data_IF_539462158609
#
_entry.id   IF_539462158609
#
_cell.length_a   1.000
_cell.length_b   1.000
_cell.length_c   1.000
_cell.angle_alpha   90.00
_cell.angle_beta   90.00
_cell.angle_gamma   90.00
#
_symmetry.space_group_name_H-M   'P 1'
#
loop_
_entity.id
_entity.type
_entity.pdbx_description
1 polymer ?
#
# COMPACT_ATOMS: atom_id res chain seq x y z
N UNK A 1 -1.19 -39.91 -0.77
CA UNK A 1 -1.31 -39.01 -2.13
C UNK A 1 0.37 -38.29 -2.76
N UNK A 2 0.57 -38.48 -3.71
CA UNK A 2 2.24 -38.73 -3.88
C UNK A 2 2.46 -37.16 -3.74
N UNK A 3 3.44 -37.25 -3.24
CA UNK A 3 4.70 -35.94 -3.37
C UNK A 3 5.23 -35.31 -3.97
N UNK A 4 5.69 -36.67 -4.92
CA UNK A 4 6.86 -36.84 -6.07
C UNK A 4 6.23 -36.17 -7.41
N UNK A 5 4.44 -36.71 -7.83
CA UNK A 5 3.72 -35.67 -8.83
C UNK A 5 3.68 -34.61 -8.76
N UNK A 6 3.47 -33.76 -7.68
CA UNK A 6 2.89 -31.74 -7.49
C UNK A 6 4.77 -31.89 -7.79
N UNK A 7 5.56 -31.93 -7.30
CA UNK A 7 6.78 -31.43 -7.46
C UNK A 7 7.40 -31.26 -9.03
N UNK A 8 6.64 -32.62 -9.54
CA UNK A 8 7.62 -32.77 -11.15
C UNK A 8 6.85 -31.77 -12.15
N UNK A 9 5.08 -31.62 -11.68
CA UNK A 9 4.37 -30.59 -12.92
C UNK A 9 4.78 -29.35 -12.15
N UNK A 10 5.42 -29.20 -10.54
CA UNK A 10 5.78 -27.45 -10.72
C UNK A 10 6.98 -27.19 -11.23
N UNK A 11 8.27 -28.28 -11.44
CA UNK A 11 9.12 -27.67 -12.31
C UNK A 11 8.59 -27.83 -13.76
N UNK A 12 8.34 -28.52 -14.15
CA UNK A 12 7.75 -28.72 -15.68
C UNK A 12 6.76 -26.47 -15.76
N UNK A 13 6.48 -26.62 -15.03
CA UNK A 13 5.66 -24.99 -15.05
C UNK A 13 6.21 -23.91 -14.89
N UNK A 14 7.40 -24.22 -14.13
CA UNK A 14 8.67 -23.42 -13.88
C UNK A 14 9.62 -23.19 -14.99
N UNK A 15 10.04 -24.06 -15.26
CA UNK A 15 11.02 -24.13 -17.08
C UNK A 15 9.62 -24.04 -18.19
N UNK A 16 8.83 -24.21 -18.30
CA UNK A 16 7.88 -23.43 -19.72
C UNK A 16 7.54 -21.91 -19.36
N UNK A 17 7.72 -21.36 -17.84
CA UNK A 17 7.40 -19.83 -17.91
C UNK A 17 8.55 -19.03 -17.45
N UNK A 18 9.80 -19.88 -17.67
CA UNK A 18 11.11 -18.97 -17.49
C UNK A 18 11.05 -17.63 -18.60
N UNK A 19 10.78 -18.71 -20.18
CA UNK A 19 11.28 -17.46 -21.44
C UNK A 19 10.08 -16.34 -21.46
N UNK A 20 9.04 -16.82 -21.39
CA UNK A 20 7.68 -15.98 -20.75
C UNK A 20 8.01 -14.54 -19.97
N UNK A 21 8.19 -15.22 -18.95
CA UNK A 21 8.78 -14.05 -17.54
C UNK A 21 10.02 -13.16 -17.64
N UNK A 22 10.94 -14.13 -18.60
CA UNK A 22 11.72 -13.11 -19.43
C UNK A 22 11.65 -12.19 -20.67
N UNK A 23 10.90 -12.50 -21.38
CA UNK A 23 10.35 -11.87 -22.25
C UNK A 23 10.18 -10.27 -22.23
N UNK A 24 8.55 -10.77 -21.02
CA UNK A 24 7.90 -10.18 -20.22
C UNK A 24 8.64 -9.03 -19.29
N UNK A 25 9.44 -9.59 -18.22
CA UNK A 25 10.11 -8.64 -17.76
C UNK A 25 11.50 -7.92 -18.68
N UNK A 26 11.43 -7.97 -20.07
CA UNK A 26 13.00 -7.11 -20.68
C UNK A 26 11.48 -6.60 -21.32
N UNK A 27 10.77 -6.87 -21.93
CA UNK A 27 9.70 -5.59 -22.32
C UNK A 27 9.19 -4.13 -21.64
N UNK A 28 9.19 -5.06 -20.36
CA UNK A 28 8.52 -4.00 -19.05
C UNK A 28 9.94 -3.08 -18.74
N UNK A 29 11.13 -4.01 -19.09
CA UNK A 29 12.38 -2.69 -18.27
C UNK A 29 12.57 -1.80 -20.30
N UNK A 30 12.66 -2.16 -20.81
CA UNK A 30 12.35 -1.38 -22.18
C UNK A 30 11.32 -0.11 -22.42
N UNK A 31 10.31 -0.49 -21.98
CA UNK A 31 9.16 0.31 -22.19
C UNK A 31 8.69 1.11 -21.00
N UNK A 32 9.49 0.92 -19.74
CA UNK A 32 8.66 1.52 -18.37
C UNK A 32 8.87 2.72 -17.93
N UNK A 33 9.21 3.70 -18.76
CA UNK A 33 9.20 5.33 -18.95
C UNK A 33 7.10 5.55 -19.58
N UNK A 34 7.46 4.68 -20.20
CA UNK A 34 6.03 4.88 -21.52
C UNK A 34 5.34 4.55 -20.58
N UNK A 35 5.29 3.45 -20.56
CA UNK A 35 4.35 2.95 -19.16
C UNK A 35 3.86 3.45 -17.56
N UNK A 36 4.73 4.16 -17.51
CA UNK A 36 4.81 5.13 -16.23
C UNK A 36 3.59 6.24 -16.62
N UNK A 37 4.64 6.56 -18.01
CA UNK A 37 3.93 8.06 -18.43
C UNK A 37 1.86 7.62 -18.79
N UNK A 38 2.03 6.67 -19.40
CA UNK A 38 0.88 5.66 -19.49
C UNK A 38 -0.09 5.85 -18.48
N UNK A 39 0.16 5.17 -17.85
CA UNK A 39 -0.44 4.73 -16.16
C UNK A 39 -0.77 6.09 -15.53
N UNK A 40 0.30 7.05 -15.08
CA UNK A 40 0.13 8.14 -14.49
C UNK A 40 -1.25 9.12 -15.05
N UNK A 41 -0.61 9.34 -16.64
CA UNK A 41 -1.71 10.37 -17.50
C UNK A 41 -3.12 9.87 -17.10
N UNK A 42 -3.74 8.73 -17.73
CA UNK A 42 -4.86 8.01 -17.71
C UNK A 42 -5.02 8.08 -16.13
N UNK A 43 -4.51 7.50 -14.56
CA UNK A 43 -4.91 7.82 -14.12
C UNK A 43 -5.48 9.41 -13.33
N UNK A 44 -4.69 10.62 -13.94
CA UNK A 44 -4.68 11.70 -13.81
C UNK A 44 -6.07 11.96 -14.30
N UNK A 45 -6.32 11.87 -15.89
CA UNK A 45 -7.48 11.67 -16.86
C UNK A 45 -8.43 11.27 -16.08
N UNK A 46 -8.57 10.10 -15.42
CA UNK A 46 -9.86 9.73 -14.84
C UNK A 46 -10.11 10.52 -13.44
N UNK A 47 -9.35 10.62 -12.49
CA UNK A 47 -9.46 12.33 -11.54
C UNK A 47 -10.16 13.10 -12.51
N UNK A 48 -9.31 13.86 -12.91
CA UNK A 48 -9.66 14.87 -14.03
C UNK A 48 -11.27 14.78 -14.17
N UNK A 49 -12.03 13.60 -15.04
CA UNK A 49 -13.32 13.35 -15.54
C UNK A 49 -14.49 13.01 -14.41
N UNK A 50 -13.81 12.88 -13.06
CA UNK A 50 -14.71 12.37 -12.31
C UNK A 50 -15.10 13.74 -11.38
N UNK A 51 -13.65 14.64 -11.48
CA UNK A 51 -13.93 15.66 -10.68
C UNK A 51 -14.82 16.95 -11.59
N UNK A 52 -14.53 16.92 -13.15
CA UNK A 52 -15.30 17.49 -13.75
C UNK A 52 -16.93 17.09 -13.82
N UNK A 53 -17.10 15.94 -13.52
CA UNK A 53 -18.58 15.42 -13.49
C UNK A 53 -19.16 15.55 -12.50
N UNK A 54 -18.65 16.19 -11.19
CA UNK A 54 -18.78 16.36 -9.57
C UNK A 54 -18.77 17.76 -9.80
N UNK A 55 -18.68 19.12 -10.90
CA UNK A 55 -18.89 20.25 -10.35
C UNK A 55 -17.46 21.14 -10.74
N UNK A 56 -17.00 19.97 -10.98
CA UNK A 56 -15.62 20.52 -11.28
C UNK A 56 -14.25 21.35 -10.39
N UNK A 57 -13.27 22.08 -10.59
CA UNK A 57 -12.88 22.92 -9.66
C UNK A 57 -13.43 23.33 -8.68
N UNK A 58 -14.54 24.41 -8.74
CA UNK A 58 -15.38 24.71 -8.15
C UNK A 58 -15.84 24.10 -6.93
N UNK A 59 -16.23 23.10 -7.43
CA UNK A 59 -16.96 21.92 -5.78
C UNK A 59 -15.49 21.55 -5.03
N UNK A 60 -14.61 21.10 -5.47
CA UNK A 60 -13.37 21.09 -4.66
C UNK A 60 -12.75 22.16 -4.09
N UNK A 61 -12.86 23.56 -4.50
CA UNK A 61 -12.27 24.68 -4.06
C UNK A 61 -13.65 25.50 -2.85
N UNK A 62 -14.39 24.68 -3.13
CA UNK A 62 -15.79 24.99 -2.16
C UNK A 62 -15.83 24.25 -0.84
N UNK A 63 -14.73 23.15 -1.48
CA UNK A 63 -15.22 21.67 -0.19
C UNK A 63 -14.41 22.64 0.92
N UNK A 64 -15.31 22.89 2.53
CA UNK A 64 -14.71 23.24 3.60
C UNK A 64 -14.56 22.39 4.69
N UNK A 65 -13.21 22.22 5.54
CA UNK A 65 -13.10 21.33 6.98
C UNK A 65 -14.47 21.24 7.86
N UNK A 66 -14.75 20.44 7.69
CA UNK A 66 -15.78 20.58 9.15
C UNK A 66 -15.49 19.78 10.17
N UNK A 67 -14.59 19.50 10.30
CA UNK A 67 -14.00 18.66 11.47
C UNK A 67 -12.57 18.78 11.36
N UNK A 68 -12.22 19.76 11.71
CA UNK A 68 -10.53 20.39 11.78
C UNK A 68 -9.54 19.54 12.79
N UNK A 69 -10.19 19.21 13.62
CA UNK A 69 -9.67 18.18 15.05
C UNK A 69 -9.61 16.51 14.59
N UNK A 70 -10.30 16.23 13.48
CA UNK A 70 -9.67 14.96 12.45
C UNK A 70 -8.94 15.19 11.79
N UNK A 71 -8.71 16.62 10.93
CA UNK A 71 -7.40 16.86 10.36
C UNK A 71 -6.23 16.69 10.95
N UNK A 72 -6.17 16.92 12.27
CA UNK A 72 -5.04 17.39 13.06
C UNK A 72 -4.66 16.23 13.24
N UNK A 73 -5.72 14.79 14.39
CA UNK A 73 -5.28 13.87 14.07
C UNK A 73 -4.75 12.42 12.78
N UNK A 74 -5.08 13.13 11.69
CA UNK A 74 -4.26 12.57 10.53
C UNK A 74 -2.84 12.72 10.77
N UNK A 75 -2.96 13.87 10.49
CA UNK A 75 -1.37 14.43 10.90
C UNK A 75 -0.26 13.79 11.91
N UNK A 76 -1.15 13.92 13.38
CA UNK A 76 -0.85 13.22 14.17
C UNK A 76 -0.12 11.32 14.12
N UNK A 77 -1.77 11.01 13.03
CA UNK A 77 -1.33 9.57 12.76
C UNK A 77 0.26 9.15 12.11
N UNK A 78 0.25 10.11 11.01
CA UNK A 78 1.71 9.93 9.79
C UNK A 78 2.83 9.39 10.52
N UNK A 79 3.96 10.14 11.39
CA UNK A 79 4.66 9.60 12.18
C UNK A 79 4.47 8.18 12.60
N UNK A 80 3.67 8.09 12.95
CA UNK A 80 2.96 6.48 13.63
C UNK A 80 2.87 5.75 12.46
N UNK A 81 2.40 5.77 11.59
CA UNK A 81 2.01 5.00 10.24
C UNK A 81 3.59 4.83 9.70
N UNK A 82 4.48 5.96 9.18
CA UNK A 82 5.60 6.01 8.97
C UNK A 82 6.43 4.90 9.67
N UNK A 83 6.26 4.95 11.01
CA UNK A 83 7.33 4.23 12.04
C UNK A 83 7.30 2.83 12.08
N UNK A 84 5.60 3.04 11.92
CA UNK A 84 5.34 0.70 11.74
C UNK A 84 5.97 0.12 10.61
N UNK A 85 5.97 1.36 9.27
CA UNK A 85 6.68 0.59 8.07
C UNK A 85 8.39 0.34 8.37
N UNK A 86 9.02 1.55 9.08
CA UNK A 86 10.05 1.41 9.57
C UNK A 86 10.61 -0.07 10.33
N UNK A 87 10.07 -0.05 11.35
CA UNK A 87 9.55 -1.22 12.36
C UNK A 87 9.43 -2.59 11.90
N UNK A 88 8.71 -2.27 10.28
CA UNK A 88 8.27 -3.62 9.75
C UNK A 88 9.56 -4.19 9.06
N UNK A 89 10.26 -2.93 8.40
CA UNK A 89 11.30 -3.25 7.75
C UNK A 89 12.57 -3.20 8.66
N UNK A 90 12.66 -2.71 9.64
CA UNK A 90 13.98 -3.35 10.70
C UNK A 90 13.88 -4.72 10.79
N UNK A 91 12.57 -5.40 11.07
CA UNK A 91 12.24 -6.86 11.31
C UNK A 91 12.40 -7.77 10.37
N UNK A 92 12.24 -7.04 9.06
CA UNK A 92 12.45 -7.96 8.20
C UNK A 92 14.29 -8.21 7.71
N UNK A 93 14.72 -6.96 8.03
CA UNK A 93 16.14 -7.06 7.75
C UNK A 93 17.30 -7.11 8.64
N UNK A 94 16.71 -7.14 10.21
CA UNK A 94 17.91 -7.58 11.41
C UNK A 94 18.15 -8.89 10.59
N UNK A 95 19.82 -9.29 10.63
CA UNK A 95 20.13 -10.59 10.60
C UNK A 95 20.91 -10.61 12.35
N UNK A 96 22.04 -11.63 11.76
CA UNK A 96 22.91 -11.98 12.83
C UNK A 96 23.47 -10.90 13.47
N UNK A 97 23.63 -9.67 12.64
CA UNK A 97 23.80 -8.49 12.98
C UNK A 97 23.16 -7.59 13.71
N UNK A 98 23.67 -6.47 15.15
CA UNK A 98 22.58 -5.32 15.43
C UNK A 98 22.78 -4.20 14.52
N UNK A 99 21.68 -4.29 13.53
CA UNK A 99 20.98 -3.21 13.44
C UNK A 99 20.89 -1.80 13.89
N UNK A 100 20.99 -1.13 13.16
CA UNK A 100 20.97 0.32 14.21
C UNK A 100 19.56 1.14 13.12
N UNK A 101 17.88 1.33 14.02
CA UNK A 101 16.98 1.84 13.82
C UNK A 101 17.69 2.99 12.91
N UNK A 102 18.19 3.84 13.05
CA UNK A 102 18.74 5.27 12.10
C UNK A 102 18.66 4.68 10.79
N UNK A 103 19.45 3.23 10.27
CA UNK A 103 19.89 3.06 9.22
C UNK A 103 18.59 2.69 8.16
N UNK A 104 17.02 1.73 9.08
CA UNK A 104 16.32 1.20 8.84
C UNK A 104 15.42 2.72 8.30
N UNK A 105 15.32 4.11 9.32
CA UNK A 105 15.00 5.22 8.83
C UNK A 105 15.11 5.58 7.39
N UNK A 106 16.00 5.53 7.29
CA UNK A 106 17.03 6.32 5.95
C UNK A 106 16.60 5.67 4.82
N UNK A 107 16.68 3.79 4.97
CA UNK A 107 16.16 3.21 3.29
C UNK A 107 14.90 3.55 3.27
N UNK A 108 13.97 3.12 4.47
CA UNK A 108 12.46 3.56 4.08
C UNK A 108 11.91 5.10 3.77
N UNK A 109 12.92 5.53 4.19
CA UNK A 109 12.70 7.48 3.53
C UNK A 109 12.74 7.08 1.80
N UNK A 110 14.35 7.22 1.76
CA UNK A 110 14.69 6.56 0.77
C UNK A 110 14.21 6.15 -0.64
N UNK A 111 13.45 4.70 0.13
CA UNK A 111 12.27 4.32 -0.83
C UNK A 111 11.28 5.02 -0.77
N UNK A 112 10.38 5.48 0.12
CA UNK A 112 9.51 6.33 -0.40
C UNK A 112 9.49 7.95 -1.36
N UNK A 113 11.10 8.10 -1.43
CA UNK A 113 10.94 8.79 -2.79
C UNK A 113 11.55 8.66 -3.69
N UNK A 114 12.25 7.38 -3.74
CA UNK A 114 11.75 6.70 -4.96
C UNK A 114 10.55 6.19 -5.44
N UNK A 115 9.69 5.87 -4.68
CA UNK A 115 8.34 5.37 -5.11
C UNK A 115 7.82 6.82 -5.65
N UNK A 116 7.54 7.88 -4.77
CA UNK A 116 7.40 8.82 -5.51
C UNK A 116 7.50 9.31 -7.12
N UNK A 117 8.86 9.32 -7.58
CA UNK A 117 9.76 9.41 -8.62
C UNK A 117 9.39 8.27 -9.56
N UNK A 118 9.23 7.25 -8.88
CA UNK A 118 9.25 6.04 -9.71
C UNK A 118 7.90 5.67 -10.11
N UNK A 119 7.53 5.03 -11.22
CA UNK A 119 6.85 4.39 -11.85
C UNK A 119 6.40 3.57 -11.04
N UNK A 120 6.31 2.34 -9.93
CA UNK A 120 6.11 1.18 -10.04
C UNK A 120 6.25 1.01 -8.57
N UNK A 121 5.74 0.48 -7.93
CA UNK A 121 5.85 -0.33 -6.08
C UNK A 121 7.31 -0.62 -6.07
N UNK A 122 8.11 -1.24 -7.19
CA UNK A 122 9.62 -1.90 -7.45
C UNK A 122 10.34 -0.69 -6.99
N UNK A 123 10.03 0.83 -7.12
CA UNK A 123 10.76 1.67 -6.83
C UNK A 123 10.91 2.12 -5.44
N UNK A 124 10.00 1.56 -4.85
CA UNK A 124 9.98 1.80 -3.08
C UNK A 124 11.47 0.45 -2.43
N UNK A 125 11.24 -0.55 -3.03
CA UNK A 125 12.37 -1.46 -2.96
C UNK A 125 13.61 -1.05 -3.42
N UNK A 126 13.67 -0.69 -4.69
CA UNK A 126 15.19 0.23 -5.56
C UNK A 126 15.55 1.21 -4.53
N UNK A 127 14.75 1.90 -3.85
CA UNK A 127 15.28 2.72 -3.29
C UNK A 127 16.21 2.83 -1.83
N UNK A 128 15.29 1.40 -0.84
CA UNK A 128 15.83 1.34 -0.29
C UNK A 128 17.32 0.34 0.06
N UNK A 129 16.98 -0.76 -1.33
CA UNK A 129 17.95 -1.26 -1.69
C UNK A 129 19.76 -0.52 -1.99
N UNK A 130 19.53 0.74 -2.90
CA UNK A 130 20.26 1.53 -2.87
C UNK A 130 20.70 2.41 -1.64
N UNK A 131 20.11 2.46 -0.97
CA UNK A 131 20.27 3.44 0.53
C UNK A 131 20.78 2.61 0.98
N UNK A 132 20.78 1.38 1.57
CA UNK A 132 21.50 0.18 2.36
C UNK A 132 22.90 0.39 2.40
N UNK A 133 23.28 0.38 3.69
CA UNK A 133 25.14 0.40 3.32
C UNK A 133 25.27 -0.79 3.51
N UNK A 134 24.27 -1.62 4.05
CA UNK A 134 25.01 -3.23 4.09
C UNK A 134 24.76 -3.79 2.31
N UNK A 135 26.36 -4.61 2.47
CA UNK A 135 26.38 -5.72 0.91
C UNK A 135 25.54 -6.44 0.69
N UNK A 136 24.55 -7.14 1.57
CA UNK A 136 24.22 -8.43 2.16
C UNK A 136 22.89 -7.90 1.52
N UNK A 137 22.43 -6.60 2.18
CA UNK A 137 20.74 -5.91 1.73
C UNK A 137 20.83 -5.65 0.40
N UNK A 138 22.12 -4.92 -0.45
CA UNK A 138 22.24 -5.22 -1.87
C UNK A 138 21.89 -6.14 -2.53
N UNK A 139 21.98 -7.28 -2.09
CA UNK A 139 21.48 -8.70 -3.14
C UNK A 139 19.88 -9.24 -3.31
N UNK A 140 19.83 -10.57 -3.37
CA UNK A 140 18.98 -11.27 -3.14
C UNK A 140 18.23 -11.44 -2.02
N UNK A 141 18.70 -11.26 -0.66
CA UNK A 141 18.55 -11.29 0.84
C UNK A 141 17.12 -9.82 1.02
N UNK A 142 17.73 -8.44 0.47
CA UNK A 142 17.34 -7.50 0.43
C UNK A 142 15.94 -7.48 -0.31
N UNK A 143 15.70 -8.16 -1.89
CA UNK A 143 14.95 -8.20 -2.38
C UNK A 143 13.80 -8.90 -1.67
N UNK A 144 14.48 -10.51 -0.65
CA UNK A 144 12.94 -11.06 -0.46
C UNK A 144 12.48 -10.43 0.84
N UNK A 145 13.16 -9.72 1.67
CA UNK A 145 12.64 -8.71 2.82
C UNK A 145 11.69 -7.78 1.93
N UNK A 146 12.54 -6.87 0.89
CA UNK A 146 11.10 -5.98 0.04
C UNK A 146 9.69 -7.04 -0.26
N UNK A 147 9.77 -8.12 -0.87
CA UNK A 147 8.88 -9.21 -1.47
C UNK A 147 8.03 -9.68 -0.10
N UNK A 148 9.08 -10.42 1.23
CA UNK A 148 8.26 -10.45 2.18
C UNK A 148 7.16 -9.02 2.86
N UNK A 149 7.53 -7.83 3.16
CA UNK A 149 7.13 -6.69 3.43
C UNK A 149 5.88 -6.38 2.76
N UNK A 150 6.24 -6.44 1.05
CA UNK A 150 5.14 -6.07 0.18
C UNK A 150 3.80 -7.19 0.48
N UNK A 151 4.08 -8.53 0.84
CA UNK A 151 3.32 -9.69 0.65
C UNK A 151 2.64 -9.87 2.11
N UNK A 152 3.28 -9.50 3.17
CA UNK A 152 2.46 -9.30 3.98
C UNK A 152 1.40 -8.02 4.57
N UNK A 153 2.06 -6.66 3.83
CA UNK A 153 0.51 -5.82 3.41
C UNK A 153 -0.29 -6.09 3.13
N UNK A 154 -0.15 -6.86 1.61
CA UNK A 154 -1.42 -7.53 0.78
C UNK A 154 -2.39 -8.35 1.88
N UNK A 155 -1.41 -9.02 2.70
CA UNK A 155 -1.85 -10.03 3.73
C UNK A 155 -2.99 -9.45 4.62
N UNK A 156 -2.70 -8.25 5.20
CA UNK A 156 -3.09 -7.29 5.92
C UNK A 156 -4.37 -6.74 5.49
N UNK A 157 -4.16 -5.97 4.14
CA UNK A 157 -5.41 -5.70 3.69
C UNK A 157 -6.58 -6.65 3.90
N UNK A 158 -6.65 -7.81 3.22
CA UNK A 158 -7.19 -9.21 3.14
C UNK A 158 -7.79 -9.48 4.27
N UNK A 159 -6.98 -9.46 5.25
CA UNK A 159 -7.44 -9.97 6.80
C UNK A 159 -8.35 -9.10 7.35
N UNK A 160 -8.02 -7.71 7.16
CA UNK A 160 -9.05 -6.42 7.46
C UNK A 160 -10.70 -6.50 6.53
N UNK A 161 -10.19 -7.28 5.40
CA UNK A 161 -11.60 -7.42 4.64
C UNK A 161 -12.50 -8.16 5.10
N UNK A 162 -12.02 -9.64 5.98
CA UNK A 162 -12.51 -10.37 6.51
C UNK A 162 -14.35 -9.78 7.32
N UNK A 163 -13.50 -9.16 8.42
CA UNK A 163 -15.02 -8.45 9.15
C UNK A 163 -15.65 -7.02 8.25
N UNK A 164 -15.19 -6.57 7.90
CA UNK A 164 -15.89 -5.72 6.38
C UNK A 164 -16.79 -6.82 5.74
N UNK A 165 -16.51 -7.68 5.45
CA UNK A 165 -17.70 -8.89 4.78
C UNK A 165 -18.15 -9.15 5.58
N UNK A 166 -18.18 -9.78 7.13
CA UNK A 166 -19.23 -9.95 7.93
C UNK A 166 -19.86 -8.54 7.90
N UNK A 167 -19.38 -7.40 8.12
CA UNK A 167 -20.91 -6.53 8.37
C UNK A 167 -21.54 -6.21 7.65
N UNK A 168 -21.42 -6.24 6.48
CA UNK A 168 -22.48 -6.48 5.17
C UNK A 168 -22.77 -7.19 4.88
N UNK A 169 -23.46 -8.49 6.03
CA UNK A 169 -24.23 -9.86 6.08
C UNK A 169 -23.48 -10.54 5.01
N UNK A 170 -22.78 -10.65 4.55
CA UNK A 170 -21.41 -11.54 3.88
C UNK A 170 -20.74 -12.77 4.50
N UNK A 171 -21.85 -13.37 5.93
CA UNK A 171 -20.86 -14.31 6.37
C UNK A 171 -19.82 -15.61 5.50
N UNK A 172 -20.26 -16.19 4.26
CA UNK A 172 -20.28 -17.22 4.05
C UNK A 172 -18.75 -16.75 3.57
N UNK A 173 -18.87 -15.52 2.83
CA UNK A 173 -17.14 -14.77 2.36
C UNK A 173 -16.58 -14.62 2.99
N UNK A 174 -17.31 -13.96 4.25
CA UNK A 174 -15.64 -13.97 5.26
C UNK A 174 -15.51 -14.95 6.05
N UNK A 175 -16.88 -16.16 6.48
CA UNK A 175 -15.89 -17.37 6.96
C UNK A 175 -14.54 -18.01 5.57
N UNK A 176 -15.04 -18.43 4.59
CA UNK A 176 -13.91 -18.28 3.51
C UNK A 176 -12.81 -17.71 3.45
N UNK A 177 -12.93 -16.37 3.79
CA UNK A 177 -11.78 -15.38 3.25
C UNK A 177 -11.10 -15.50 4.89
N UNK A 178 -11.70 -15.52 5.91
CA UNK A 178 -11.00 -15.73 7.19
C UNK A 178 -9.99 -16.85 7.14
N UNK A 179 -10.64 -18.34 6.39
CA UNK A 179 -9.55 -19.73 6.58
C UNK A 179 -8.71 -19.71 5.61
N UNK A 180 -8.96 -18.38 4.24
CA UNK A 180 -7.80 -17.93 3.57
C UNK A 180 -6.89 -17.09 4.03
N UNK A 181 -7.13 -16.59 4.75
CA UNK A 181 -5.84 -15.71 5.48
C UNK A 181 -5.41 -16.38 6.18
N UNK A 182 -5.94 -16.91 7.66
CA UNK A 182 -5.31 -17.90 8.62
C UNK A 182 -4.00 -18.88 7.99
N UNK A 183 -4.82 -19.82 7.09
CA UNK A 183 -3.59 -20.41 6.30
C UNK A 183 -2.30 -19.85 5.34
N UNK A 184 -2.45 -18.91 4.66
CA UNK A 184 -1.85 -17.60 4.42
C UNK A 184 -0.99 -17.14 5.44
N UNK A 185 -1.71 -16.45 6.51
CA UNK A 185 -0.71 -16.35 7.81
C UNK A 185 0.25 -16.99 8.43
N UNK A 186 -0.11 -18.25 8.54
CA UNK A 186 0.40 -19.48 9.08
C UNK A 186 1.78 -20.00 8.08
N UNK A 187 1.23 -19.91 6.93
CA UNK A 187 2.67 -20.28 5.38
C UNK A 187 3.39 -18.82 5.87
N UNK A 188 3.21 -17.53 5.65
CA UNK A 188 4.23 -16.67 6.34
C UNK A 188 5.02 -16.19 7.15
N UNK A 189 4.55 -17.16 8.38
CA UNK A 189 5.61 -17.38 9.66
C UNK A 189 6.27 -18.51 9.15
N UNK A 190 5.55 -19.36 8.96
CA UNK A 190 6.80 -20.50 8.61
C UNK A 190 7.55 -20.11 7.29
N UNK A 191 7.37 -19.37 6.76
CA UNK A 191 8.45 -18.69 5.33
C UNK A 191 9.72 -17.97 5.74
N UNK A 192 9.63 -17.13 7.01
CA UNK A 192 10.74 -16.84 7.41
C UNK A 192 10.35 -14.99 7.70
N UNK A 193 9.14 -14.90 7.12
CA UNK A 193 8.48 -13.15 7.56
C UNK A 193 8.31 -12.88 8.75
N UNK A 194 7.93 -14.15 9.87
CA UNK A 194 7.46 -14.18 10.93
C UNK A 194 6.36 -13.35 11.24
N UNK A 195 5.82 -14.04 13.06
CA UNK A 195 4.31 -13.26 12.96
C UNK A 195 4.48 -11.51 13.65
N UNK A 196 5.69 -11.29 13.70
CA UNK A 196 5.77 -9.27 14.20
C UNK A 196 5.47 -8.57 12.59
N UNK A 197 5.75 -9.24 11.58
CA UNK A 197 6.24 -8.75 10.46
C UNK A 197 4.72 -8.37 10.18
N UNK A 198 3.60 -9.70 10.65
CA UNK A 198 1.79 -9.53 9.91
C UNK A 198 1.72 -8.48 10.90
N UNK A 199 2.10 -9.38 12.36
CA UNK A 199 0.92 -8.02 13.40
C UNK A 199 1.40 -6.31 13.10
N UNK A 200 2.59 -6.02 12.58
CA UNK A 200 3.04 -4.76 12.49
C UNK A 200 1.96 -4.15 11.09
N UNK A 201 1.88 -5.14 10.05
CA UNK A 201 1.10 -4.73 8.78
C UNK A 201 -0.49 -4.58 9.41
N UNK A 202 -0.71 -5.64 9.97
CA UNK A 202 -2.17 -5.50 10.75
C UNK A 202 -2.27 -4.03 11.09
N UNK A 203 -1.11 -3.65 12.38
CA UNK A 203 -1.52 -2.25 13.05
C UNK A 203 -1.57 -0.85 11.75
N UNK A 204 -0.36 -1.72 10.96
CA UNK A 204 0.23 0.02 10.20
C UNK A 204 -1.20 -0.19 9.43
N UNK A 205 -2.01 -1.13 8.54
CA UNK A 205 -3.55 -1.04 8.18
C UNK A 205 -4.46 -0.46 9.31
N UNK A 206 -4.55 -0.97 10.28
CA UNK A 206 -5.55 -0.13 11.30
C UNK A 206 -5.32 1.25 11.29
N UNK A 207 -3.99 1.51 11.43
CA UNK A 207 -3.67 3.20 11.65
C UNK A 207 -3.75 4.08 10.49
N UNK A 208 -3.59 3.14 8.86
CA UNK A 208 -4.19 3.62 7.77
C UNK A 208 -5.56 4.02 7.72
N UNK A 209 -6.43 2.76 7.78
CA UNK A 209 -8.12 2.85 7.93
C UNK A 209 -8.16 3.94 8.69
N UNK A 210 -7.76 4.26 9.42
CA UNK A 210 -8.40 5.38 10.65
C UNK A 210 -8.01 6.70 10.18
N UNK A 211 -6.67 6.88 9.57
CA UNK A 211 -6.22 8.34 8.81
C UNK A 211 -7.17 8.39 7.83
N UNK A 212 -7.99 7.05 6.60
CA UNK A 212 -8.92 7.71 5.97
C UNK A 212 -9.99 8.13 6.90
N UNK A 213 -10.79 7.06 7.42
CA UNK A 213 -11.85 7.36 8.17
C UNK A 213 -11.81 8.83 8.62
N UNK A 214 -10.84 9.38 9.48
CA UNK A 214 -10.72 10.74 9.74
C UNK A 214 -10.68 11.70 9.09
N UNK A 215 -9.95 11.88 8.13
CA UNK A 215 -9.92 12.37 6.47
C UNK A 215 -11.48 12.61 5.99
N UNK A 216 -12.43 11.62 5.26
CA UNK A 216 -13.52 11.47 5.20
C UNK A 216 -14.13 12.56 6.14
N UNK A 217 -14.26 12.04 7.62
CA UNK A 217 -14.95 12.98 8.44
C UNK A 217 -14.66 14.42 8.42
N UNK A 218 -13.22 14.71 7.82
CA UNK A 218 -12.68 16.41 8.21
C UNK A 218 -13.55 17.55 6.90
N UNK A 219 -13.84 16.18 5.81
CA UNK A 219 -14.43 17.31 4.92
C UNK A 219 -16.29 16.76 4.80
N UNK A 220 -16.38 16.10 5.99
CA UNK A 220 -17.70 15.51 6.27
C UNK A 220 -18.31 14.68 4.88
N UNK A 221 -17.95 13.97 4.52
CA UNK A 221 -18.04 12.98 3.80
C UNK A 221 -18.12 11.29 4.34
N UNK A 222 -18.10 11.48 5.20
CA UNK A 222 -18.28 10.29 6.62
C UNK A 222 -19.25 10.98 7.70
N UNK A 223 -20.34 10.96 8.29
CA UNK A 223 -20.90 11.02 9.61
C UNK A 223 -19.84 10.06 10.92
N UNK A 224 -19.87 10.45 11.41
CA UNK A 224 -19.06 10.13 12.93
C UNK A 224 -20.09 8.69 13.44
N UNK A 225 -21.12 8.99 13.26
CA UNK A 225 -22.06 7.94 13.91
C UNK A 225 -22.12 6.12 13.22
N UNK A 226 -22.13 6.83 11.45
CA UNK A 226 -21.88 5.70 10.13
C UNK A 226 -20.23 5.70 10.50
N UNK A 227 -19.07 5.26 11.23
CA UNK A 227 -17.88 5.08 10.95
C UNK A 227 -17.97 3.64 10.71
N UNK A 228 -18.88 2.51 11.66
CA UNK A 228 -18.65 1.38 11.38
C UNK A 228 -19.51 0.64 10.62
N UNK A 229 -20.55 0.68 10.02
CA UNK A 229 -21.53 0.23 9.63
C UNK A 229 -21.37 0.83 8.48
N UNK A 230 -20.97 1.43 8.07
CA UNK A 230 -20.52 2.33 6.48
C UNK A 230 -18.80 2.53 6.05
N UNK A 231 -18.30 3.44 6.78
CA UNK A 231 -17.38 3.63 6.60
C UNK A 231 -16.59 2.73 6.38
N UNK A 232 -15.94 1.99 7.47
CA UNK A 232 -14.83 0.58 7.54
C UNK A 232 -14.86 -0.28 6.66
N UNK A 233 -16.23 -0.70 6.73
CA UNK A 233 -16.56 -1.83 5.36
C UNK A 233 -16.21 -1.26 3.71
N UNK A 234 -16.65 0.04 3.83
CA UNK A 234 -16.55 1.01 2.24
C UNK A 234 -14.58 1.27 1.95
N UNK A 235 -14.26 1.59 3.38
CA UNK A 235 -12.65 1.47 3.05
C UNK A 235 -11.99 0.50 2.95
N UNK A 236 -12.38 -0.97 3.73
CA UNK A 236 -11.87 -2.20 3.45
C UNK A 236 -11.55 -2.56 1.74
N UNK A 237 -13.16 -2.08 1.38
CA UNK A 237 -13.18 -2.69 -0.32
C UNK A 237 -12.23 -1.88 -0.66
N UNK A 238 -11.95 -0.47 -0.89
CA UNK A 238 -11.55 0.85 -1.90
C UNK A 238 -9.82 -0.13 -1.57
N UNK A 239 -9.23 -0.56 -0.33
CA UNK A 239 -7.40 -0.84 -0.29
C UNK A 239 -7.87 -2.52 -0.98
N UNK A 240 -9.06 -3.36 -0.70
CA UNK A 240 -9.07 -4.26 -1.35
C UNK A 240 -8.79 -4.39 -2.90
N UNK A 241 -9.55 -3.12 -3.67
CA UNK A 241 -9.01 -2.80 -4.93
C UNK A 241 -8.13 -2.27 -5.13
N UNK A 242 -7.69 -1.30 -4.30
CA UNK A 242 -6.14 -0.99 -4.48
C UNK A 242 -4.79 -2.12 -4.23
N UNK A 243 -5.44 -2.97 -3.32
CA UNK A 243 -3.91 -3.59 -3.57
C UNK A 243 -3.69 -4.68 -4.71
N UNK A 244 -5.46 -5.37 -4.85
CA UNK A 244 -5.70 -6.54 -5.80
C UNK A 244 -4.47 -5.30 -7.40
N UNK A 245 -4.73 -5.09 -7.55
CA UNK A 245 -3.85 -4.11 -8.76
C UNK A 245 -2.72 -3.49 -8.55
N UNK A 246 -1.56 -3.90 -9.62
CA UNK A 246 -0.44 -3.90 -9.74
C UNK A 246 0.23 -1.99 -10.11
N UNK A 247 -0.81 -0.95 -9.66
CA UNK A 247 -0.64 0.04 -10.52
C UNK A 247 0.39 1.10 -9.83
N UNK A 248 0.92 1.37 -11.01
CA UNK A 248 2.36 2.62 -9.88
C UNK A 248 1.34 3.69 -9.62
N UNK A 249 2.15 4.46 -8.50
CA UNK A 249 1.98 5.41 -7.51
C UNK A 249 1.01 5.44 -6.96
N UNK A 250 -0.60 4.56 -6.87
CA UNK A 250 -1.76 4.27 -6.90
C UNK A 250 -2.57 5.46 -6.70
N UNK A 251 -2.12 7.01 -7.59
CA UNK A 251 -3.06 8.12 -8.15
C UNK A 251 -3.73 7.53 -8.59
N UNK A 252 -5.34 8.44 -8.46
CA UNK A 252 -6.34 8.20 -9.61
C UNK A 252 -7.41 6.51 -8.95
N UNK A 253 -6.67 5.69 -9.17
CA UNK A 253 -6.88 4.21 -8.37
C UNK A 253 -7.49 4.39 -7.46
N UNK A 254 -6.88 4.62 -6.54
CA UNK A 254 -7.93 4.98 -5.35
C UNK A 254 -8.57 5.89 -4.94
N UNK A 255 -8.61 7.18 -5.70
CA UNK A 255 -9.34 7.72 -5.61
C UNK A 255 -10.80 7.58 -6.59
N UNK A 256 -10.91 7.04 -7.88
CA UNK A 256 -11.88 6.16 -8.38
C UNK A 256 -12.44 5.03 -7.42
N UNK A 257 -11.53 4.40 -6.61
CA UNK A 257 -12.61 3.18 -5.88
C UNK A 257 -13.21 3.70 -4.96
N UNK A 258 -12.49 4.83 -4.13
CA UNK A 258 -12.86 5.73 -3.08
C UNK A 258 -14.54 6.25 -3.56
N UNK A 259 -14.20 6.79 -4.82
CA UNK A 259 -15.71 7.45 -5.51
C UNK A 259 -16.68 6.67 -5.72
N UNK A 260 -15.88 5.50 -6.21
CA UNK A 260 -17.09 4.52 -6.32
C UNK A 260 -17.83 3.60 -4.81
N UNK A 261 -16.96 3.43 -3.72
CA UNK A 261 -17.46 3.24 -2.40
C UNK A 261 -18.20 4.16 -1.91
N UNK A 262 -18.20 5.82 -2.34
CA UNK A 262 -18.56 6.57 -1.21
C UNK A 262 -19.27 7.44 -2.34
N UNK A 263 -19.85 7.04 -3.22
CA UNK A 263 -20.74 7.68 -4.35
C UNK A 263 -21.71 9.02 -3.84
N UNK A 264 -21.88 9.70 -2.75
CA UNK A 264 -23.08 10.24 -2.06
C UNK A 264 -22.23 12.35 -1.77
N UNK A 265 -20.87 11.83 -1.97
CA UNK A 265 -20.12 12.89 -1.36
C UNK A 265 -19.03 13.26 -2.29
N UNK A 266 -19.00 13.06 -3.89
CA UNK A 266 -17.64 12.67 -4.32
C UNK A 266 -16.73 13.95 -4.52
N UNK A 267 -16.97 15.23 -4.36
CA UNK A 267 -16.16 16.77 -4.23
C UNK A 267 -15.06 16.16 -3.06
N UNK A 268 -15.59 15.77 -1.71
CA UNK A 268 -15.51 15.24 -0.60
C UNK A 268 -14.61 14.56 -0.37
N UNK A 269 -14.70 13.49 -1.16
CA UNK A 269 -14.62 12.31 -1.17
C UNK A 269 -12.88 12.34 -1.77
N UNK A 270 -12.96 13.31 -2.92
CA UNK A 270 -11.56 13.26 -3.88
C UNK A 270 -10.74 14.24 -3.01
N UNK A 271 -11.08 15.19 -2.36
CA UNK A 271 -10.08 16.13 -1.59
C UNK A 271 -9.86 15.01 -0.32
N UNK A 272 -10.26 14.50 0.47
CA UNK A 272 -10.15 13.37 1.41
C UNK A 272 -8.69 12.83 0.92
N UNK A 273 -9.29 11.84 -0.02
CA UNK A 273 -8.26 10.72 -0.72
C UNK A 273 -7.12 11.32 -1.11
N UNK A 274 -6.88 13.14 -2.00
CA UNK A 274 -5.53 13.47 -2.73
C UNK A 274 -5.06 13.86 -0.98
N UNK A 275 -5.72 14.33 0.12
CA UNK A 275 -4.79 15.17 1.11
C UNK A 275 -4.21 14.06 2.11
N UNK A 276 -4.83 12.69 1.94
CA UNK A 276 -4.49 11.68 2.53
C UNK A 276 -2.93 11.12 1.88
N UNK A 277 -3.27 11.41 0.67
CA UNK A 277 -1.88 10.82 -0.26
C UNK A 277 -1.23 11.91 0.48
N UNK A 278 -1.12 13.26 0.16
CA UNK A 278 -0.33 14.54 0.22
C UNK A 278 0.82 14.05 1.46
N UNK A 279 0.03 13.73 2.81
CA UNK A 279 0.19 13.50 3.92
C UNK A 279 1.05 12.16 4.00
N UNK A 280 0.68 11.05 3.25
CA UNK A 280 1.47 9.65 3.49
C UNK A 280 2.94 9.57 2.67
N UNK A 281 2.59 10.29 1.41
CA UNK A 281 3.37 9.93 0.00
C UNK A 281 4.09 10.82 -0.28
N UNK A 282 3.30 12.02 -0.17
CA UNK A 282 5.10 13.33 -0.86
C UNK A 282 5.44 13.83 0.52
N UNK A 283 4.50 13.77 1.85
CA UNK A 283 5.31 14.30 2.92
C UNK A 283 6.70 13.40 3.42
N UNK A 284 6.46 12.06 3.04
CA UNK A 284 7.52 11.16 3.37
C UNK A 284 8.79 11.07 2.47
N UNK A 285 8.05 11.41 1.06
CA UNK A 285 9.12 11.38 -0.13
C UNK A 285 9.93 12.88 -0.29
N UNK A 286 9.36 14.02 0.50
CA UNK A 286 10.21 15.18 0.85
C UNK A 286 11.16 14.42 2.00
N UNK A 287 10.30 14.17 3.20
CA UNK A 287 11.18 13.79 3.97
C UNK A 287 13.00 12.66 3.47
N UNK A 288 12.21 12.12 2.64
CA UNK A 288 13.57 11.18 2.10
C UNK A 288 14.51 11.71 1.38
N UNK A 289 14.08 12.65 0.45
CA UNK A 289 14.72 13.60 -0.43
C UNK A 289 16.05 13.81 0.06
N UNK A 290 16.30 13.95 1.70
CA UNK A 290 17.40 14.52 2.19
C UNK A 290 18.21 13.48 2.77
N UNK A 291 18.18 12.21 2.80
CA UNK A 291 18.93 11.21 2.48
C UNK A 291 19.54 10.47 1.07
N UNK A 292 18.49 11.09 -0.10
CA UNK A 292 19.41 10.51 -0.95
C UNK A 292 20.63 11.21 -1.70
N UNK A 293 21.01 12.01 -0.97
CA UNK A 293 22.22 13.03 -1.11
C UNK A 293 23.47 12.74 -0.40
N UNK A 294 22.69 12.33 0.89
CA UNK A 294 24.19 12.10 1.67
C UNK A 294 24.69 10.36 1.19
N UNK A 295 25.95 11.43 1.20
CA UNK A 295 27.35 9.86 0.71
C UNK A 295 27.24 8.92 1.52
N UNK A 296 27.28 7.81 1.19
CA UNK A 296 27.35 6.36 1.69
C UNK A 296 28.42 6.44 2.79
#
# INVERSE_FOLDING_TARGET
MNTAFVSTKYATWKEAAKPWLKKASAWVREHRRALSWTTSLAALTGVGAVIASHGGWAALVQSKVVMPGCLALVFALWPLNLGLEVAKWHELTKGETVRAWREAWREVLAGQTWAFLGPFRLADGAGRLAASRSGRLRSVEGTKAFGWGAAAQGWATWAWAVPALAMWGWHVSSAVLLAIVAASGAFFIQGGAGWRVLALSLTRYAVFAAQFLLCLMSWGALNPDNVWNEGFPRIAAVWCAVSSLPWPAELGVREAAATWAFDEQLPQVVVATLVLWLINRAGSAVLGSFFLTSKP
#
